data_IF_349703572771
#
_entry.id   IF_349703572771
#
_cell.length_a   1.000
_cell.length_b   1.000
_cell.length_c   1.000
_cell.angle_alpha   90.00
_cell.angle_beta   90.00
_cell.angle_gamma   90.00
#
_symmetry.space_group_name_H-M   'P 1'
#
loop_
_entity.id
_entity.type
_entity.pdbx_description
1 polymer ?
#
# COMPACT_ATOMS: atom_id res chain seq x y z
N UNK A 1 -10.07 -2.79 -4.72
CA UNK A 1 -9.16 -3.11 -6.35
C UNK A 1 -8.22 -4.20 -5.35
N UNK A 2 -7.25 -4.87 -6.35
CA UNK A 2 -6.13 -5.51 -5.97
C UNK A 2 -4.93 -4.61 -5.15
N UNK A 3 -4.35 -5.10 -3.97
CA UNK A 3 -3.52 -4.03 -3.27
C UNK A 3 -2.39 -4.30 -3.92
N UNK A 4 -1.68 -3.30 -4.67
CA UNK A 4 -0.49 -3.48 -5.23
C UNK A 4 1.17 -2.44 -4.15
N UNK A 5 1.83 -3.92 -3.70
CA UNK A 5 2.81 -4.29 -2.86
C UNK A 5 4.18 -2.84 -3.60
N UNK A 6 3.95 -2.82 -4.82
CA UNK A 6 5.10 -2.01 -5.25
C UNK A 6 5.03 -0.49 -5.36
N UNK A 7 3.05 -0.15 -5.58
CA UNK A 7 2.62 0.90 -4.76
C UNK A 7 2.85 1.54 -3.48
N UNK A 8 2.52 0.27 -2.80
CA UNK A 8 2.80 0.86 -1.00
C UNK A 8 4.33 0.85 -0.96
N UNK A 9 4.86 0.40 -1.12
CA UNK A 9 6.79 0.66 -1.23
C UNK A 9 7.54 1.48 -1.46
N UNK A 10 6.38 2.14 -2.77
CA UNK A 10 7.15 3.46 -3.39
C UNK A 10 7.02 4.33 -2.18
N UNK A 11 5.23 4.45 -2.39
CA UNK A 11 4.96 5.53 -1.49
C UNK A 11 5.52 5.77 -0.01
N UNK A 12 5.80 4.33 0.68
CA UNK A 12 6.36 4.34 1.77
C UNK A 12 8.13 4.75 2.09
N UNK A 13 8.62 4.57 0.47
CA UNK A 13 10.25 5.08 0.37
C UNK A 13 10.01 6.59 0.35
N UNK A 14 9.36 7.25 -0.63
CA UNK A 14 9.14 8.65 -0.95
C UNK A 14 8.87 9.64 0.32
N UNK A 15 7.79 8.94 1.29
CA UNK A 15 7.16 9.67 2.27
C UNK A 15 8.35 9.70 3.52
N UNK A 16 9.40 8.72 3.64
CA UNK A 16 10.28 8.42 4.86
C UNK A 16 11.68 9.61 4.81
N UNK A 17 11.80 9.95 3.04
CA UNK A 17 12.79 10.94 2.74
C UNK A 17 12.49 12.40 2.91
N UNK A 18 10.58 12.58 2.61
CA UNK A 18 10.24 13.56 2.37
C UNK A 18 10.24 14.55 4.13
N UNK A 19 10.50 15.94 3.63
CA UNK A 19 10.43 16.99 5.08
C UNK A 19 9.08 17.15 5.60
N UNK A 20 8.08 17.04 4.71
CA UNK A 20 6.88 16.96 5.51
C UNK A 20 5.79 16.12 4.15
N UNK A 21 4.34 16.44 4.63
CA UNK A 21 3.11 15.31 3.88
C UNK A 21 3.33 15.65 2.28
N UNK A 22 3.17 14.66 1.71
CA UNK A 22 3.58 14.46 0.25
C UNK A 22 1.91 14.65 -0.37
N UNK A 23 1.56 14.96 -1.31
CA UNK A 23 0.74 15.22 -2.20
C UNK A 23 0.42 13.61 -3.11
N UNK A 24 -0.79 12.90 -2.87
CA UNK A 24 -1.13 11.71 -3.62
C UNK A 24 -0.39 11.42 -5.25
N UNK A 25 -1.49 12.90 -5.61
CA UNK A 25 -0.79 13.03 -7.13
C UNK A 25 0.75 12.62 -7.17
N UNK A 26 1.70 12.74 -6.30
CA UNK A 26 2.92 12.74 -6.72
C UNK A 26 3.39 10.81 -7.10
N UNK A 27 2.00 10.08 -6.61
CA UNK A 27 2.13 8.71 -6.68
C UNK A 27 1.45 8.22 -8.16
N UNK A 28 0.89 8.79 -9.00
CA UNK A 28 0.31 8.89 -9.94
C UNK A 28 0.98 8.66 -11.09
N UNK A 29 0.77 7.85 -12.01
CA UNK A 29 0.84 7.31 -13.46
C UNK A 29 0.11 6.90 -14.59
N UNK A 30 0.37 6.59 -15.75
CA UNK A 30 -1.07 6.16 -16.59
C UNK A 30 -1.22 4.84 -15.88
N UNK A 31 -0.38 3.73 -14.64
CA UNK A 31 -0.66 2.56 -14.66
C UNK A 31 -1.34 3.04 -13.00
N UNK A 32 -1.20 3.77 -12.37
CA UNK A 32 -1.66 4.17 -11.23
C UNK A 32 -2.93 5.46 -10.94
N UNK A 33 -3.77 5.38 -11.87
CA UNK A 33 -5.03 6.81 -11.73
C UNK A 33 -4.53 7.19 -10.08
N UNK A 34 -4.94 8.59 -9.80
CA UNK A 34 -5.54 8.66 -8.53
C UNK A 34 -6.20 8.38 -7.48
N UNK A 35 -7.26 7.69 -8.16
CA UNK A 35 -8.18 6.39 -7.33
C UNK A 35 -7.93 5.19 -6.58
N UNK A 36 -6.99 4.71 -7.47
CA UNK A 36 -5.98 3.58 -7.47
C UNK A 36 -5.08 4.01 -5.93
N UNK A 37 -4.05 5.05 -6.33
CA UNK A 37 -3.68 5.78 -5.62
C UNK A 37 -4.00 6.14 -4.31
N UNK A 38 -4.98 7.10 -3.62
CA UNK A 38 -5.97 7.21 -3.01
C UNK A 38 -6.88 6.11 -2.13
N UNK A 39 -6.82 5.09 -2.60
CA UNK A 39 -7.62 3.73 -2.20
C UNK A 39 -6.40 3.29 -1.21
N UNK A 40 -4.99 3.31 -2.07
CA UNK A 40 -3.79 2.42 -1.41
C UNK A 40 -3.56 3.50 0.27
N UNK A 41 -3.29 4.68 0.02
CA UNK A 41 -2.90 5.71 0.91
C UNK A 41 -4.15 5.33 1.89
N UNK A 42 -5.45 5.31 1.49
CA UNK A 42 -6.43 4.80 2.54
C UNK A 42 -6.27 3.79 3.26
N UNK A 43 -6.17 2.54 2.73
CA UNK A 43 -6.04 0.97 3.10
C UNK A 43 -4.45 1.38 4.04
N UNK A 44 -3.40 1.86 4.00
CA UNK A 44 -2.26 2.17 4.68
C UNK A 44 -2.16 2.88 5.70
N UNK A 45 -2.94 3.90 5.63
CA UNK A 45 -3.78 4.30 7.01
C UNK A 45 -4.51 3.85 7.95
N UNK A 46 -5.68 2.83 7.78
CA UNK A 46 -6.34 2.12 8.33
C UNK A 46 -5.35 0.61 8.90
N UNK A 47 -4.16 0.38 7.84
CA UNK A 47 -3.23 -0.22 8.53
C UNK A 47 -2.21 0.40 9.19
N UNK A 48 -2.33 1.27 9.55
CA UNK A 48 -1.54 1.91 10.65
C UNK A 48 -0.18 2.08 9.86
N UNK A 49 0.12 2.40 8.58
CA UNK A 49 1.57 2.36 8.14
C UNK A 49 2.06 3.59 8.22
N UNK A 50 0.95 5.06 7.39
CA UNK A 50 1.17 6.21 7.48
C UNK A 50 -0.01 6.66 8.44
N UNK A 51 0.52 7.90 8.44
CA UNK A 51 -0.69 9.20 8.84
C UNK A 51 -1.34 9.55 7.16
N UNK A 52 -2.64 9.84 7.42
CA UNK A 52 -2.69 10.66 5.95
C UNK A 52 -4.11 11.53 6.25
N UNK A 53 -4.25 12.51 5.53
CA UNK A 53 -5.28 13.67 5.06
C UNK A 53 -5.89 12.77 3.91
N UNK A 54 -6.94 12.17 3.94
CA UNK A 54 -7.96 12.02 2.54
C UNK A 54 -9.32 13.04 2.88
N UNK A 55 -9.49 13.92 1.97
CA UNK A 55 -10.79 15.05 1.53
C UNK A 55 -11.80 13.90 0.40
N UNK A 56 -13.24 13.68 1.22
CA UNK A 56 -14.33 13.25 0.10
C UNK A 56 -15.08 14.08 -0.25
N UNK A 57 -15.58 14.15 -1.12
CA UNK A 57 -16.61 14.55 -1.91
C UNK A 57 -18.32 13.82 -1.00
N UNK A 58 -19.41 14.99 -1.20
CA UNK A 58 -20.71 14.12 -0.76
C UNK A 58 -20.55 13.00 -1.49
N UNK A 59 -20.23 12.31 -2.72
CA UNK A 59 -20.57 11.11 -2.99
C UNK A 59 -19.48 9.90 -2.38
N UNK A 60 -19.13 9.96 -1.49
CA UNK A 60 -17.74 9.69 -1.06
C UNK A 60 -16.46 8.94 -1.65
N UNK A 61 -16.22 9.44 -3.18
CA UNK A 61 -15.01 9.53 -3.58
C UNK A 61 -14.02 10.21 -2.60
N UNK A 62 -12.61 10.38 -2.90
CA UNK A 62 -11.62 10.87 -2.56
C UNK A 62 -11.44 11.69 -3.79
N UNK A 63 -11.25 13.40 -3.61
CA UNK A 63 -10.89 14.18 -3.98
C UNK A 63 -9.64 15.16 -4.06
N UNK A 64 -8.90 14.70 -2.74
CA UNK A 64 -7.88 14.88 -2.36
C UNK A 64 -6.74 14.61 -1.24
N UNK A 65 -5.85 13.93 -1.55
CA UNK A 65 -5.31 13.15 -0.45
C UNK A 65 -3.75 13.44 -0.04
N UNK A 66 -3.38 13.62 1.39
CA UNK A 66 -2.32 13.39 1.64
C UNK A 66 -1.29 12.65 2.51
N UNK A 67 -0.16 12.08 2.52
CA UNK A 67 0.62 11.17 2.98
C UNK A 67 1.36 11.91 3.96
N UNK A 68 0.97 11.56 5.27
CA UNK A 68 1.62 11.98 6.14
C UNK A 68 3.30 11.70 6.64
N UNK A 69 4.12 10.89 7.86
CA UNK A 69 4.99 10.62 8.44
C UNK A 69 4.40 9.50 8.69
N UNK A 70 5.43 8.54 8.21
CA UNK A 70 5.00 6.89 8.43
C UNK A 70 5.29 6.61 10.37
N UNK A 71 4.07 5.79 10.16
CA UNK A 71 4.09 5.49 11.92
C UNK A 71 5.45 4.16 12.15
N UNK A 72 5.51 3.85 13.11
CA UNK A 72 6.51 3.12 13.81
C UNK A 72 6.77 2.03 12.70
N UNK A 73 4.74 0.99 12.52
CA UNK A 73 4.81 0.02 11.91
C UNK A 73 5.21 0.32 10.50
N UNK A 74 4.74 1.33 9.62
CA UNK A 74 5.37 1.79 8.62
C UNK A 74 6.95 1.65 8.47
N UNK A 75 7.62 2.14 9.30
CA UNK A 75 9.22 2.39 9.24
C UNK A 75 9.72 0.61 9.04
N UNK A 76 9.25 -0.17 10.49
CA UNK A 76 9.28 -1.84 10.27
C UNK A 76 9.32 -2.20 9.11
N UNK A 77 7.84 -2.11 8.62
CA UNK A 77 7.72 -2.77 7.45
C UNK A 77 8.96 -2.11 6.25
N UNK A 78 8.64 -0.54 6.12
CA UNK A 78 9.94 -0.41 4.83
C UNK A 78 11.28 -0.95 4.90
N UNK A 79 11.74 -1.00 6.36
CA UNK A 79 13.10 -1.63 6.40
C UNK A 79 12.94 -2.96 6.04
N UNK A 80 11.81 -4.01 6.54
CA UNK A 80 11.89 -5.65 6.26
C UNK A 80 11.70 -5.58 4.52
N UNK A 81 11.52 -4.18 3.61
CA UNK A 81 10.51 -4.14 2.18
C UNK A 81 12.14 -3.52 1.83
N UNK A 82 13.06 -3.07 2.24
CA UNK A 82 13.75 -2.30 2.18
C UNK A 82 14.54 -2.47 0.80
N UNK A 83 15.48 -4.16 1.30
CA UNK A 83 16.38 -4.86 0.32
C UNK A 83 15.79 -4.98 -0.46
N UNK A 84 16.10 -5.22 -1.52
CA UNK A 84 15.95 -6.10 -3.13
C UNK A 84 15.56 -7.36 -3.03
N UNK A 85 16.54 -8.12 -2.20
CA UNK A 85 16.63 -9.12 -2.00
C UNK A 85 15.55 -10.29 -0.96
N UNK A 86 15.50 -9.10 0.34
CA UNK A 86 14.57 -9.77 0.93
C UNK A 86 13.74 -9.03 0.41
N UNK A 87 13.26 -8.01 -0.39
CA UNK A 87 11.30 -7.75 -0.98
C UNK A 87 10.80 -9.29 -2.28
N UNK A 88 12.07 -9.04 -3.09
CA UNK A 88 12.25 -10.58 -3.62
C UNK A 88 11.20 -11.88 -3.55
N UNK A 89 12.18 -12.07 -2.02
CA UNK A 89 11.53 -13.32 -1.46
C UNK A 89 10.84 -13.18 -0.70
N UNK A 90 9.78 -11.74 -0.54
CA UNK A 90 8.84 -11.43 0.11
C UNK A 90 7.95 -11.50 -0.65
N UNK A 91 7.53 -11.17 -1.96
CA UNK A 91 6.85 -11.02 -2.97
C UNK A 91 6.89 -12.89 -3.34
N UNK A 92 7.87 -13.22 -3.45
CA UNK A 92 7.53 -14.71 -3.60
C UNK A 92 6.99 -15.79 -2.46
N UNK A 93 7.10 -15.27 -1.16
CA UNK A 93 6.37 -16.01 -0.43
C UNK A 93 5.22 -15.58 -0.33
N UNK A 94 4.65 -14.47 -0.35
CA UNK A 94 3.15 -13.57 -0.48
C UNK A 94 2.96 -14.55 -1.61
N UNK A 95 3.10 -13.96 -2.80
CA UNK A 95 2.62 -15.12 -4.22
C UNK A 95 2.55 -16.37 -3.82
N UNK A 96 3.14 -17.29 -2.60
CA UNK A 96 3.07 -18.64 -3.03
C UNK A 96 2.07 -19.17 -1.70
N UNK A 97 2.13 -18.06 -0.55
CA UNK A 97 1.32 -18.74 0.43
C UNK A 97 -0.50 -17.94 0.18
N UNK A 98 -0.17 -16.72 -0.40
CA UNK A 98 -1.71 -16.86 -0.89
C UNK A 98 -2.16 -17.10 -2.08
N UNK A 99 -1.69 -17.80 -3.14
CA UNK A 99 -2.02 -19.17 -3.42
C UNK A 99 -2.26 -20.19 -3.42
N UNK A 100 -1.62 -20.84 -2.28
CA UNK A 100 -1.74 -22.62 -1.60
C UNK A 100 -3.11 -21.24 -0.23
N UNK A 101 -2.73 -21.09 0.34
CA UNK A 101 -3.76 -20.99 1.10
C UNK A 101 -5.11 -20.63 0.81
N UNK A 102 -5.81 -19.73 -0.31
CA UNK A 102 -6.73 -19.20 -1.35
C UNK A 102 -6.82 -21.08 -2.08
N UNK A 103 -6.38 -21.71 -2.18
CA UNK A 103 -6.44 -22.83 -3.08
C UNK A 103 -6.75 -24.24 -1.97
N UNK A 104 -6.48 -24.12 -1.01
CA UNK A 104 -6.34 -25.10 -0.06
C UNK A 104 -8.02 -24.87 0.71
N UNK A 105 -8.12 -23.49 0.80
CA UNK A 105 -10.15 -23.24 0.86
C UNK A 105 -10.77 -23.61 0.10
N UNK A 106 -10.53 -23.32 -0.93
CA UNK A 106 -11.32 -23.69 -2.23
C UNK A 106 -11.41 -25.07 -2.59
N UNK A 107 -10.60 -25.97 -2.24
CA UNK A 107 -10.33 -27.47 -2.08
C UNK A 107 -11.50 -27.72 -1.07
N UNK A 108 -11.44 -27.26 -0.19
CA UNK A 108 -12.09 -27.60 1.49
C UNK A 108 -13.72 -27.23 1.08
N UNK A 109 -14.06 -26.11 0.39
CA UNK A 109 -15.20 -25.72 0.01
C UNK A 109 -16.03 -26.76 -1.44
N UNK A 110 -14.92 -26.92 -1.98
CA UNK A 110 -15.37 -27.49 -3.48
C UNK A 110 -15.65 -29.32 -2.72
N UNK A 111 -16.23 -29.70 -2.47
CA UNK A 111 -17.24 -31.09 -2.32
C UNK A 111 -17.80 -31.41 -3.92
#
# INVERSE_FOLDING_TARGET
MRRDLDLVRSILKTCADASGPVDAHAFTDDAHPFELVAYHVRIMQEAGLVEASLLREAGGSVVHATVGPLTWAGNDFLDAVRSESIWSKTKKTIMTTIGSASFEIVKAVAI
#
